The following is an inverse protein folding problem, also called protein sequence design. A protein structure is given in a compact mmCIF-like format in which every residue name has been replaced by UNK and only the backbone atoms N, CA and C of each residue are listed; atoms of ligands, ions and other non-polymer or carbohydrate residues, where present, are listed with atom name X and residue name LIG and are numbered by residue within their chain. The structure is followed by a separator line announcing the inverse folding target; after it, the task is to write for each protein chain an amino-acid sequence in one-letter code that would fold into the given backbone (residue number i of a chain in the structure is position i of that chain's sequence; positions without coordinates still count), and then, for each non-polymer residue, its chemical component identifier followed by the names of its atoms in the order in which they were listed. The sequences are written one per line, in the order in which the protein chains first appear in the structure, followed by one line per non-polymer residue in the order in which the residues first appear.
data_IF_943218451709
#
_entry.id   IF_943218451709
#
_cell.length_a   1.000
_cell.length_b   1.000
_cell.length_c   1.000
_cell.angle_alpha   90.00
_cell.angle_beta   90.00
_cell.angle_gamma   90.00
#
_symmetry.space_group_name_H-M   'P 1'
#
loop_
_entity.id
_entity.type
_entity.pdbx_description
1 polymer ?
#
# COMPACT_ATOMS: atom_id res chain seq x y z
N UNK A 1 -18.51 -3.38 12.08
CA UNK A 1 -18.58 -1.83 11.75
C UNK A 1 -17.82 -0.52 12.40
N UNK A 2 -16.91 0.30 11.86
CA UNK A 2 -16.38 1.08 12.25
C UNK A 2 -17.07 2.33 13.08
N UNK A 3 -16.21 2.73 14.02
CA UNK A 3 -16.89 3.85 14.77
C UNK A 3 -16.97 4.92 14.58
N UNK A 4 -17.85 6.05 14.90
CA UNK A 4 -18.15 7.19 14.05
C UNK A 4 -16.34 7.76 14.05
N UNK A 5 -15.70 7.93 15.67
CA UNK A 5 -14.56 7.96 15.61
C UNK A 5 -13.16 7.67 14.50
N UNK A 6 -13.10 6.68 14.49
CA UNK A 6 -12.63 5.94 13.30
C UNK A 6 -12.74 6.63 11.84
N UNK A 7 -13.76 6.22 11.72
CA UNK A 7 -14.39 7.02 10.58
C UNK A 7 -13.94 8.46 10.31
N UNK A 8 -13.85 8.98 11.63
CA UNK A 8 -13.45 10.50 11.33
C UNK A 8 -11.99 10.63 10.56
N UNK A 9 -10.72 10.02 11.88
CA UNK A 9 -9.61 9.67 11.97
C UNK A 9 -9.02 9.16 10.86
N UNK A 10 -9.96 8.85 10.07
CA UNK A 10 -9.29 7.80 8.43
C UNK A 10 -9.55 9.00 7.55
N UNK A 11 -10.70 9.53 7.81
CA UNK A 11 -11.23 10.67 6.66
C UNK A 11 -10.30 11.90 7.11
N UNK A 12 -10.02 12.30 8.13
CA UNK A 12 -8.67 13.52 8.45
C UNK A 12 -7.42 13.14 7.53
N UNK A 13 -7.12 11.66 7.90
CA UNK A 13 -5.74 11.45 6.92
C UNK A 13 -5.85 11.88 5.53
N UNK A 14 -6.85 11.22 4.63
CA UNK A 14 -6.80 11.38 3.62
C UNK A 14 -7.55 13.00 3.30
N UNK A 15 -7.92 13.53 3.88
CA UNK A 15 -8.13 15.27 3.56
C UNK A 15 -6.51 15.70 3.82
N UNK A 16 -5.78 15.61 4.66
CA UNK A 16 -4.46 15.81 4.89
C UNK A 16 -4.20 15.67 3.21
N UNK A 17 -3.87 14.55 2.32
CA UNK A 17 -3.68 14.25 1.60
C UNK A 17 -4.12 15.20 0.11
N UNK A 18 -5.59 15.40 0.42
CA UNK A 18 -5.85 16.28 -0.42
C UNK A 18 -5.23 17.62 -0.39
N UNK A 19 -5.43 18.04 0.99
CA UNK A 19 -4.87 19.55 0.71
C UNK A 19 -3.80 19.66 0.92
N UNK A 20 -2.90 19.04 1.36
CA UNK A 20 -1.43 19.28 1.69
C UNK A 20 -0.51 18.27 0.93
N UNK A 21 -1.00 17.28 -0.20
CA UNK A 21 -0.22 16.40 -0.30
C UNK A 21 0.50 15.46 0.48
N UNK A 22 0.85 14.36 -0.39
CA UNK A 22 1.57 13.28 0.44
C UNK A 22 2.56 13.64 1.41
N UNK A 23 3.33 14.85 1.71
CA UNK A 23 4.17 14.64 2.55
C UNK A 23 3.55 14.96 3.93
N UNK A 24 2.46 15.74 3.61
CA UNK A 24 1.45 16.58 4.80
C UNK A 24 0.52 15.14 5.14
N UNK A 25 0.20 13.89 4.46
CA UNK A 25 -0.79 13.12 5.11
C UNK A 25 -0.26 12.16 5.48
N UNK A 26 1.23 11.98 5.95
CA UNK A 26 2.32 10.76 6.19
C UNK A 26 1.87 10.79 8.17
N UNK A 27 2.16 11.72 8.86
CA UNK A 27 1.44 11.76 9.97
C UNK A 27 0.54 11.58 10.57
N UNK A 28 -0.40 11.84 9.62
CA UNK A 28 -1.79 11.85 10.06
C UNK A 28 -1.97 10.25 9.77
N UNK A 29 -1.70 9.66 8.59
CA UNK A 29 -1.91 8.47 8.38
C UNK A 29 -1.08 7.20 9.58
N UNK A 30 -0.32 7.69 9.88
CA UNK A 30 0.89 6.82 10.73
C UNK A 30 0.08 6.99 12.00
N UNK A 31 -0.70 7.86 12.79
CA UNK A 31 -1.49 8.29 13.95
C UNK A 31 -2.50 7.69 13.83
N UNK A 32 -3.35 7.75 12.77
CA UNK A 32 -4.15 6.64 12.43
C UNK A 32 -4.29 5.11 12.61
N UNK A 33 -3.19 4.85 11.80
CA UNK A 33 -2.80 3.44 12.45
C UNK A 33 -2.69 2.87 13.85
N UNK A 34 -1.85 3.97 14.28
CA UNK A 34 -1.39 3.32 15.75
C UNK A 34 -2.16 3.28 17.18
N UNK A 35 -3.02 4.16 16.55
CA UNK A 35 -4.74 4.09 17.35
C UNK A 35 -5.55 3.50 17.17
N UNK A 36 -5.75 2.79 15.99
CA UNK A 36 -6.58 2.29 15.50
C UNK A 36 -6.16 1.08 14.59
N UNK A 37 -5.17 -0.01 15.43
CA UNK A 37 -4.78 -1.43 14.92
C UNK A 37 -5.12 -1.86 14.36
N UNK A 38 -6.78 -2.67 14.94
CA UNK A 38 -7.75 -3.66 14.47
C UNK A 38 -8.77 -2.51 13.75
N UNK A 39 -8.66 -1.39 12.65
CA UNK A 39 -9.66 -1.51 11.92
C UNK A 39 -9.75 -1.76 11.35
N UNK A 40 -11.11 -1.75 10.74
CA UNK A 40 -11.38 -2.91 8.99
C UNK A 40 -10.79 -1.33 7.77
N UNK A 41 -10.32 -0.37 8.22
CA UNK A 41 -9.58 0.50 6.71
C UNK A 41 -8.22 0.41 7.42
N UNK A 42 -7.84 -0.71 8.31
CA UNK A 42 -5.92 -0.45 8.09
C UNK A 42 -5.37 -1.26 7.17
N UNK A 43 -5.99 -2.04 6.22
CA UNK A 43 -5.39 -2.73 5.32
C UNK A 43 -5.20 -1.00 4.19
N UNK A 44 -6.29 -0.50 4.07
CA UNK A 44 -6.30 0.68 2.97
C UNK A 44 -5.04 2.11 3.54
N UNK A 45 -4.93 2.04 5.07
CA UNK A 45 -3.89 3.21 5.78
C UNK A 45 -2.79 2.55 5.39
N UNK A 46 -2.37 1.36 5.40
CA UNK A 46 -1.07 0.98 5.36
C UNK A 46 -0.95 1.18 3.74
N UNK A 47 -1.58 0.70 2.87
CA UNK A 47 -1.04 1.28 1.42
C UNK A 47 -1.55 2.35 1.18
N UNK A 48 -1.94 3.17 1.11
CA UNK A 48 -1.76 4.50 1.47
C UNK A 48 -0.34 4.95 1.79
N UNK A 49 -0.66 4.80 3.05
CA UNK A 49 0.84 4.84 4.06
C UNK A 49 2.27 4.63 2.28
N UNK A 50 1.99 3.61 2.14
CA UNK A 50 3.18 3.26 1.25
C UNK A 50 2.89 4.28 -0.16
N UNK A 51 2.02 4.52 -0.70
CA UNK A 51 1.58 5.65 -1.44
C UNK A 51 2.72 7.00 -1.66
N UNK A 52 2.20 7.20 -0.26
CA UNK A 52 2.56 8.42 0.16
C UNK A 52 4.15 8.56 0.76
N UNK A 53 4.81 7.31 0.64
CA UNK A 53 5.99 7.36 0.84
C UNK A 53 6.85 7.37 -1.09
N UNK A 54 6.28 6.63 -1.66
CA UNK A 54 6.66 7.07 -3.29
C UNK A 54 5.99 8.35 -3.26
N UNK A 55 5.36 9.45 -3.49
CA UNK A 55 5.13 10.40 -3.84
C UNK A 55 5.72 11.51 -3.37
N UNK A 56 6.61 11.19 -2.23
CA UNK A 56 7.26 12.85 -1.63
C UNK A 56 8.78 12.60 -2.21
N UNK A 57 9.34 13.69 -2.04
CA UNK A 57 10.75 13.81 -2.45
C UNK A 57 11.60 14.01 -1.17
N UNK A 58 12.64 13.80 -1.11
CA UNK A 58 12.97 11.72 -1.76
C UNK A 58 12.24 11.29 -1.74
N UNK A 59 12.25 10.74 -2.57
CA UNK A 59 10.59 8.95 -2.60
C UNK A 59 11.65 8.31 -1.42
N UNK A 60 10.65 7.70 -0.50
CA UNK A 60 11.18 6.95 0.40
C UNK A 60 10.58 5.39 0.07
N UNK A 61 11.38 4.81 -0.86
CA UNK A 61 11.53 3.30 -1.05
C UNK A 61 11.27 2.59 -0.23
N UNK A 62 12.07 2.96 0.72
CA UNK A 62 12.21 1.89 2.00
C UNK A 62 10.73 1.49 2.67
N UNK A 63 10.73 2.81 2.82
CA UNK A 63 9.16 2.59 3.38
C UNK A 63 7.93 2.26 2.94
N UNK A 64 7.91 2.86 1.90
CA UNK A 64 7.14 1.92 0.45
C UNK A 64 7.25 0.46 0.52
N UNK A 65 7.94 0.10 0.49
CA UNK A 65 8.13 -1.39 0.20
C UNK A 65 7.65 -1.85 1.75
N UNK A 66 8.25 -1.35 2.73
CA UNK A 66 7.62 -1.87 4.35
C UNK A 66 6.10 -1.84 4.30
N UNK A 67 5.44 -1.20 3.72
CA UNK A 67 3.94 -0.87 3.87
C UNK A 67 3.37 -1.47 2.84
N UNK A 68 3.81 -1.69 1.67
CA UNK A 68 2.84 -2.51 0.47
C UNK A 68 3.29 -4.01 1.26
N UNK A 69 4.87 -4.16 1.93
CA UNK A 69 4.67 -5.69 2.55
C UNK A 69 3.85 -6.15 3.89
N UNK A 70 3.35 -5.04 3.93
CA UNK A 70 2.43 -5.30 5.11
C UNK A 70 1.23 -5.66 4.69
N UNK A 71 0.51 -5.14 3.70
CA UNK A 71 -0.48 -4.99 2.74
C UNK A 71 -0.71 -6.21 2.39
N UNK A 72 0.30 -6.55 1.67
CA UNK A 72 0.13 -8.59 0.99
C UNK A 72 0.59 -9.37 1.88
N UNK A 73 1.60 -9.66 2.72
CA UNK A 73 1.66 -10.75 3.96
C UNK A 73 0.58 -10.63 4.80
N UNK A 74 0.16 -9.50 5.26
CA UNK A 74 -0.83 -9.29 6.47
C UNK A 74 -1.92 -9.57 6.31
N UNK A 75 -2.47 -8.86 5.05
CA UNK A 75 -4.01 -8.80 4.86
C UNK A 75 -4.25 -9.08 3.31
N UNK A 76 -3.97 -10.44 2.93
CA UNK A 76 -3.53 -11.00 1.83
C UNK A 76 -5.25 -11.01 0.95
N UNK A 77 -5.97 -10.99 2.02
CA UNK A 77 -7.63 -11.01 1.37
C UNK A 77 -7.93 -9.50 1.23
N UNK A 78 -7.46 -8.90 1.33
CA UNK A 78 -7.31 -7.26 0.94
C UNK A 78 -7.57 -6.88 -0.06
N UNK A 79 -8.74 -5.71 -0.47
CA UNK A 79 -9.15 -5.63 -1.73
C UNK A 79 -8.00 -4.84 -2.79
N UNK A 80 -6.37 -3.94 -1.76
CA UNK A 80 -4.89 -3.30 -1.48
C UNK A 80 -4.05 -4.20 -1.91
N UNK A 81 -4.52 -5.75 -1.96
CA UNK A 81 -3.04 -6.68 -1.67
C UNK A 81 -2.88 -6.80 -3.07
N UNK A 82 -3.42 -7.19 -4.11
CA UNK A 82 -3.11 -7.04 -5.54
C UNK A 82 -2.33 -6.00 -5.63
N UNK A 83 -2.66 -4.80 -5.61
CA UNK A 83 -1.96 -3.82 -6.29
C UNK A 83 -0.61 -3.68 -5.44
N UNK A 84 -0.63 -3.69 -4.09
CA UNK A 84 0.02 -3.79 -3.22
C UNK A 84 1.40 -4.66 -3.53
N UNK A 85 1.23 -5.77 -4.19
CA UNK A 85 1.95 -6.94 -4.91
C UNK A 85 2.86 -6.49 -6.32
N UNK A 86 1.67 -5.94 -6.98
CA UNK A 86 2.18 -5.01 -8.38
C UNK A 86 3.09 -3.71 -8.18
N UNK A 87 3.07 -3.29 -6.91
CA UNK A 87 4.22 -1.99 -6.50
C UNK A 87 5.26 -2.71 -6.16
N UNK A 88 5.40 -3.78 -5.74
CA UNK A 88 6.62 -4.51 -4.69
C UNK A 88 7.04 -5.02 -6.23
N UNK A 89 6.71 -5.65 -7.33
CA UNK A 89 6.83 -6.03 -8.68
C UNK A 89 8.00 -4.91 -8.78
N UNK A 90 6.80 -3.68 -9.50
CA UNK A 90 7.76 -2.68 -10.00
C UNK A 90 8.82 -2.10 -9.36
N UNK A 91 9.17 -2.03 -7.73
CA UNK A 91 9.92 -1.89 -7.21
C UNK A 91 11.14 -2.02 -7.47
N UNK A 92 11.11 -3.66 -7.15
CA UNK A 92 12.10 -4.86 -7.61
C UNK A 92 12.88 -4.73 -8.93
N UNK A 93 11.81 -4.18 -9.93
CA UNK A 93 12.26 -4.49 -11.33
C UNK A 93 12.99 -3.19 -11.56
N UNK A 94 12.38 -1.96 -11.25
CA UNK A 94 12.43 -0.55 -11.61
C UNK A 94 13.87 -0.10 -10.76
N UNK A 95 13.53 -0.07 -9.31
CA UNK A 95 14.20 0.91 -8.36
C UNK A 95 15.66 -0.54 -8.14
N UNK A 96 15.30 -1.49 -7.68
CA UNK A 96 15.99 -2.49 -7.31
C UNK A 96 17.36 -3.09 -8.45
N UNK A 97 16.68 -3.20 -9.32
CA UNK A 97 17.09 -3.89 -10.17
C UNK A 97 17.60 -5.53 -9.99
N UNK A 98 16.76 -6.32 -9.20
CA UNK A 98 16.26 -7.55 -8.71
C UNK A 98 15.31 -8.49 -9.50
N UNK A 99 15.81 -8.76 -10.59
CA UNK A 99 14.92 -9.46 -11.38
C UNK A 99 14.32 -10.82 -10.64
N UNK A 100 15.18 -11.45 -9.94
CA UNK A 100 15.32 -12.30 -9.28
C UNK A 100 13.50 -12.21 -8.17
N UNK A 101 13.67 -11.15 -7.07
CA UNK A 101 12.78 -10.78 -6.49
C UNK A 101 11.49 -10.53 -7.67
N UNK A 102 11.71 -9.24 -8.48
CA UNK A 102 10.23 -9.30 -9.57
C UNK A 102 9.54 -10.20 -9.61
N UNK A 103 10.83 -11.45 -10.15
CA UNK A 103 9.39 -12.81 -10.97
C UNK A 103 9.22 -13.16 -9.87
N UNK A 104 9.39 -13.14 -8.35
CA UNK A 104 8.43 -13.98 -7.27
C UNK A 104 7.52 -12.96 -7.37
N UNK A 105 7.68 -11.80 -6.91
CA UNK A 105 6.33 -10.85 -6.84
C UNK A 105 5.54 -11.15 -8.09
N UNK A 106 5.78 -11.12 -9.15
CA UNK A 106 5.06 -11.36 -10.42
C UNK A 106 4.02 -13.09 -10.21
N UNK A 107 4.92 -14.05 -10.24
CA UNK A 107 5.03 -15.71 -9.67
C UNK A 107 3.68 -15.17 -8.66
N UNK A 108 3.95 -14.79 -7.73
CA UNK A 108 2.61 -14.58 -6.13
C UNK A 108 1.60 -13.87 -7.02
N UNK A 109 1.56 -12.80 -7.73
CA UNK A 109 0.36 -12.07 -7.97
C UNK A 109 -0.74 -13.05 -9.54
N UNK A 110 -0.06 -13.86 -10.34
CA UNK A 110 -0.41 -14.78 -10.88
C UNK A 110 -1.18 -16.50 -10.45
N UNK A 111 -0.32 -16.42 -9.17
CA UNK A 111 -0.83 -17.96 -8.39
C UNK A 111 -1.95 -17.21 -7.28
N UNK A 112 -1.74 -16.14 -7.13
CA UNK A 112 -2.66 -16.00 -5.72
C UNK A 112 -4.10 -14.79 -6.01
N UNK A 113 -3.65 -14.35 -6.80
CA UNK A 113 -4.95 -13.04 -7.49
C UNK A 113 -5.24 -13.13 -9.27
N UNK A 114 -5.29 -14.17 -9.59
CA UNK A 114 -5.09 -14.75 -10.93
C UNK A 114 -6.36 -13.76 -11.84
N UNK A 115 -7.10 -13.16 -11.04
CA UNK A 115 -8.25 -12.72 -11.37
C UNK A 115 -8.39 -10.97 -11.56
N UNK A 116 -7.42 -10.37 -10.59
CA UNK A 116 -7.02 -9.37 -10.65
C UNK A 116 -6.90 -8.66 -11.86
N UNK A 117 -7.03 -7.31 -11.83
CA UNK A 117 -6.78 -6.38 -12.89
C UNK A 117 -5.11 -6.39 -13.23
N UNK A 118 -4.53 -6.03 -11.98
CA UNK A 118 -2.71 -6.75 -11.81
C UNK A 118 -2.45 -7.99 -12.50
N UNK A 119 -2.78 -8.85 -12.31
CA UNK A 119 -2.33 -9.81 -12.51
C UNK A 119 -2.87 -9.74 -14.59
N UNK A 120 -3.73 -9.17 -14.75
CA UNK A 120 -4.18 -8.94 -16.30
C UNK A 120 -2.78 -8.53 -17.52
N UNK A 121 -2.08 -7.29 -16.12
CA UNK A 121 -1.37 -6.77 -16.82
C UNK A 121 0.05 -8.10 -17.54
N UNK A 122 0.06 -8.52 -16.97
CA UNK A 122 0.56 -9.55 -17.17
C UNK A 122 0.89 -10.53 -18.49
N UNK A 123 -0.66 -10.77 -18.73
CA UNK A 123 -0.96 -11.68 -19.91
C UNK A 123 -1.40 -11.07 -21.18
N UNK A 124 -1.24 -10.03 -21.82
CA UNK A 124 -0.56 -9.33 -23.09
C UNK A 124 0.02 -10.14 -23.78
#
# INVERSE_FOLDING_TARGET
EPSELEKAAYTVALDAYKQGGAKKAIAPMQNFIKNNPNSVYISNAYFWLAEFNLAIEPTNYAEAKKNYGIVANQYPNSSRAPRAVYQLYNIAKEVDKNSTQANQYKAKLLKQYPKSEEASFFKK
#
